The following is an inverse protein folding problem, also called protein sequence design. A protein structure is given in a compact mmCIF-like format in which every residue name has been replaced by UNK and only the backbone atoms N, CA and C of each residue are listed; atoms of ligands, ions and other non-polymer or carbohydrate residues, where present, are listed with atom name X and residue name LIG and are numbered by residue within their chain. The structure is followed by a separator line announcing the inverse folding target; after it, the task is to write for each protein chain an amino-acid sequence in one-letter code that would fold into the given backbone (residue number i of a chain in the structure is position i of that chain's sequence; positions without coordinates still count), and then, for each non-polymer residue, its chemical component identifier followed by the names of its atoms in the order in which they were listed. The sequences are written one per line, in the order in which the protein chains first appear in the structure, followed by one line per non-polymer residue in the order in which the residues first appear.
data_IF_215223372518
#
_entry.id   IF_215223372518
#
_cell.length_a   1.000
_cell.length_b   1.000
_cell.length_c   1.000
_cell.angle_alpha   90.00
_cell.angle_beta   90.00
_cell.angle_gamma   90.00
#
_symmetry.space_group_name_H-M   'P 1'
#
loop_
_entity.id
_entity.type
_entity.pdbx_description
1 polymer ?
#
# COMPACT_ATOMS: atom_id res chain seq x y z
N UNK A 1 -36.03 29.29 21.45
CA UNK A 1 -35.11 28.37 20.31
C UNK A 1 -34.13 28.65 20.34
N UNK A 2 -33.60 29.26 21.47
CA UNK A 2 -31.67 29.03 22.10
C UNK A 2 -31.38 28.07 22.02
N UNK A 3 -32.35 27.27 23.21
CA UNK A 3 -31.29 25.94 23.76
C UNK A 3 -31.12 25.01 22.34
N UNK A 4 -31.93 24.80 21.65
CA UNK A 4 -32.02 23.87 20.16
C UNK A 4 -30.71 23.85 19.31
N UNK A 5 -30.67 25.11 19.35
CA UNK A 5 -28.94 25.74 18.90
C UNK A 5 -27.98 25.48 19.46
N UNK A 6 -28.02 25.85 21.14
CA UNK A 6 -26.61 25.68 21.75
C UNK A 6 -26.86 23.87 21.84
N UNK A 7 -27.36 22.79 22.02
CA UNK A 7 -27.83 21.86 21.66
C UNK A 7 -27.12 21.01 20.88
N UNK A 8 -27.49 21.69 19.28
CA UNK A 8 -26.61 21.06 18.17
C UNK A 8 -25.54 21.33 17.79
N UNK A 9 -25.17 22.68 18.55
CA UNK A 9 -23.68 23.48 18.15
C UNK A 9 -23.10 22.14 19.53
N UNK A 10 -23.04 21.90 20.47
CA UNK A 10 -23.00 20.98 21.49
C UNK A 10 -22.31 19.90 20.91
N UNK A 11 -23.56 19.74 20.07
CA UNK A 11 -23.26 17.89 19.29
C UNK A 11 -22.15 17.93 18.48
N UNK A 12 -22.30 18.92 17.16
CA UNK A 12 -21.59 19.39 16.29
C UNK A 12 -19.98 19.05 16.64
N UNK A 13 -19.83 19.56 18.00
CA UNK A 13 -18.40 20.10 18.75
C UNK A 13 -17.97 18.83 19.25
N UNK A 14 -18.68 18.01 19.48
CA UNK A 14 -18.53 16.41 20.25
C UNK A 14 -18.57 15.57 18.42
N UNK A 15 -18.79 15.57 17.45
CA UNK A 15 -19.02 15.12 16.63
C UNK A 15 -17.10 15.46 16.24
N UNK A 16 -16.82 16.74 15.94
CA UNK A 16 -15.73 16.92 15.51
C UNK A 16 -14.62 16.72 16.19
N UNK A 17 -14.57 16.60 17.70
CA UNK A 17 -14.05 15.65 18.30
C UNK A 17 -13.81 14.31 18.16
N UNK A 18 -14.95 13.87 17.47
CA UNK A 18 -14.70 12.36 16.95
C UNK A 18 -14.32 12.46 15.99
N UNK A 19 -14.03 13.13 14.84
CA UNK A 19 -13.68 13.50 13.72
C UNK A 19 -12.01 13.47 13.35
N UNK A 20 -11.52 14.68 14.85
CA UNK A 20 -10.05 14.71 14.89
C UNK A 20 -9.61 13.34 15.24
N UNK A 21 -10.23 12.39 16.54
CA UNK A 21 -9.44 11.82 17.12
C UNK A 21 -9.30 10.51 16.01
N UNK A 22 -10.41 10.36 15.01
CA UNK A 22 -9.83 9.60 13.89
C UNK A 22 -9.40 10.42 12.85
N UNK A 23 -8.72 11.28 12.72
CA UNK A 23 -7.98 11.73 11.82
C UNK A 23 -6.57 11.78 12.53
N UNK A 24 -6.38 11.42 13.78
CA UNK A 24 -5.00 11.32 14.30
C UNK A 24 -4.65 10.12 14.21
N UNK A 25 -5.67 8.94 14.51
CA UNK A 25 -5.33 7.51 14.16
C UNK A 25 -4.88 7.50 12.48
N UNK A 26 -5.65 7.47 11.90
CA UNK A 26 -4.80 7.62 10.40
C UNK A 26 -3.69 8.29 10.15
N UNK A 27 -3.69 9.31 10.96
CA UNK A 27 -1.64 10.29 10.69
C UNK A 27 -0.94 8.94 11.27
N UNK A 28 -1.38 8.33 13.17
CA UNK A 28 -0.51 7.66 13.88
C UNK A 28 -0.36 6.32 12.84
N UNK A 29 -1.27 5.60 12.09
CA UNK A 29 -0.57 4.32 11.35
C UNK A 29 -0.36 4.37 9.85
N UNK A 30 -0.45 5.45 9.50
CA UNK A 30 0.13 6.33 8.30
C UNK A 30 1.51 6.23 8.73
N UNK A 31 2.06 7.22 9.91
CA UNK A 31 3.41 7.22 9.88
C UNK A 31 4.17 5.92 10.61
N UNK A 32 3.11 5.22 11.11
CA UNK A 32 3.84 3.50 11.73
C UNK A 32 4.90 2.98 10.80
N UNK A 33 3.81 2.87 9.25
CA UNK A 33 3.73 2.29 8.07
C UNK A 33 5.25 2.93 7.37
N UNK A 34 5.53 4.33 7.28
CA UNK A 34 6.40 4.86 6.47
C UNK A 34 7.83 4.44 7.62
N UNK A 35 7.85 4.49 8.72
CA UNK A 35 8.94 4.96 10.20
C UNK A 35 9.82 6.12 9.35
N UNK A 36 9.65 7.34 9.42
CA UNK A 36 10.32 8.74 8.96
C UNK A 36 11.19 9.40 10.08
N UNK A 37 11.90 9.95 10.00
CA UNK A 37 13.26 10.30 10.44
C UNK A 37 12.39 11.52 11.44
N UNK A 38 12.92 11.62 12.62
CA UNK A 38 12.37 12.55 13.75
C UNK A 38 11.84 13.93 13.11
N UNK A 39 12.41 14.86 12.11
CA UNK A 39 11.94 15.90 10.96
C UNK A 39 10.84 15.84 10.18
N UNK A 40 10.41 14.46 10.12
CA UNK A 40 9.08 14.10 9.29
C UNK A 40 8.44 14.50 10.27
N UNK A 41 8.68 13.37 11.60
CA UNK A 41 7.42 13.66 12.28
C UNK A 41 6.93 14.84 13.06
N UNK A 42 7.75 16.09 13.52
CA UNK A 42 7.37 17.46 13.38
C UNK A 42 7.18 17.81 12.65
N UNK A 43 7.22 18.08 11.21
CA UNK A 43 6.94 18.57 10.00
C UNK A 43 4.85 17.61 10.03
N UNK A 44 4.58 16.49 10.85
CA UNK A 44 3.66 15.54 10.38
C UNK A 44 2.90 16.36 11.56
N UNK A 45 3.33 16.13 12.73
CA UNK A 45 2.65 16.91 13.96
C UNK A 45 2.21 18.07 13.54
N UNK A 46 3.05 19.22 13.37
CA UNK A 46 2.62 20.76 13.13
C UNK A 46 1.34 20.77 11.31
N UNK A 47 1.63 19.97 10.54
CA UNK A 47 0.44 19.65 9.54
C UNK A 47 -1.14 19.16 10.24
N UNK A 48 -0.48 18.18 11.28
CA UNK A 48 -2.20 17.69 12.08
C UNK A 48 -2.71 18.48 12.95
N UNK A 49 -1.74 19.22 13.44
CA UNK A 49 -2.29 20.90 14.80
C UNK A 49 -3.01 21.57 13.70
N UNK A 50 -2.42 22.29 12.82
CA UNK A 50 -2.93 23.02 11.97
C UNK A 50 -4.03 22.61 11.17
N UNK A 51 -4.11 21.34 10.39
CA UNK A 51 -5.36 20.71 10.15
C UNK A 51 -6.56 20.45 11.46
N UNK A 52 -6.24 19.89 12.26
CA UNK A 52 -6.78 20.28 13.37
C UNK A 52 -8.16 21.29 13.88
N UNK A 53 -6.65 22.51 14.08
CA UNK A 53 -7.27 23.86 14.40
C UNK A 53 -8.23 24.24 13.35
N UNK A 54 -7.87 24.26 11.91
CA UNK A 54 -8.81 24.41 11.07
C UNK A 54 -9.91 23.48 10.68
N UNK A 55 -10.13 22.26 10.74
CA UNK A 55 -11.22 21.85 10.95
C UNK A 55 -12.20 22.11 12.43
N UNK A 56 -11.52 22.64 13.57
CA UNK A 56 -12.15 22.59 14.59
C UNK A 56 -12.66 24.23 14.24
N UNK A 57 -12.01 25.20 14.18
CA UNK A 57 -12.37 26.29 13.70
C UNK A 57 -13.68 26.73 12.71
N UNK A 58 -13.80 25.44 11.68
CA UNK A 58 -14.80 25.29 10.42
C UNK A 58 -16.31 25.11 11.22
N UNK A 59 -15.71 24.42 11.80
CA UNK A 59 -17.17 23.61 12.73
C UNK A 59 -17.69 24.41 13.46
N UNK A 60 -16.46 25.50 14.51
CA UNK A 60 -16.98 26.40 15.47
C UNK A 60 -17.90 27.46 14.44
N UNK A 61 -17.52 28.04 13.59
CA UNK A 61 -17.90 28.76 12.61
C UNK A 61 -19.64 28.76 12.27
N UNK A 62 -19.23 27.75 11.45
CA UNK A 62 -20.40 26.84 11.28
C UNK A 62 -21.93 26.59 12.52
N UNK A 63 -21.22 26.01 13.58
CA UNK A 63 -22.18 25.74 15.38
C UNK A 63 -22.57 26.98 15.80
N UNK A 64 -21.41 27.89 15.87
CA UNK A 64 -21.73 29.46 16.72
C UNK A 64 -21.38 30.61 16.67
N UNK A 65 -21.03 30.08 15.03
CA UNK A 65 -20.86 31.85 14.75
C UNK A 65 -19.45 32.02 14.76
N UNK A 66 -18.44 31.20 15.40
CA UNK A 66 -17.03 31.26 15.84
C UNK A 66 -16.79 31.90 17.43
N UNK A 67 -18.08 31.78 18.14
CA UNK A 67 -18.04 32.01 19.23
C UNK A 67 -17.14 31.22 20.27
N UNK A 68 -16.01 31.59 20.95
CA UNK A 68 -15.38 30.17 21.34
C UNK A 68 -16.08 30.54 23.12
N UNK A 69 -16.82 29.43 23.67
CA UNK A 69 -17.28 29.19 24.63
C UNK A 69 -16.63 27.87 25.48
N UNK A 70 -16.48 27.89 26.62
CA UNK A 70 -15.85 27.04 27.65
C UNK A 70 -16.65 25.17 26.93
N UNK A 71 -18.03 25.23 26.81
CA UNK A 71 -18.68 24.06 26.64
C UNK A 71 -18.02 23.53 24.92
N UNK A 72 -17.46 24.11 24.41
CA UNK A 72 -17.08 24.03 22.88
C UNK A 72 -15.30 23.19 23.14
N UNK A 73 -14.63 23.16 24.40
CA UNK A 73 -13.39 22.70 25.10
C UNK A 73 -14.31 21.03 25.47
N UNK A 74 -14.93 21.39 26.05
CA UNK A 74 -15.45 19.98 26.98
C UNK A 74 -16.16 18.82 26.10
N UNK A 75 -16.56 19.58 24.78
CA UNK A 75 -17.73 18.85 23.77
C UNK A 75 -16.73 18.55 22.99
N UNK A 76 -15.22 19.12 22.34
CA UNK A 76 -14.10 18.13 21.73
C UNK A 76 -13.47 17.77 22.76
N UNK A 77 -13.38 17.60 24.12
CA UNK A 77 -12.52 16.64 24.60
C UNK A 77 -13.36 15.56 24.94
N UNK A 78 -14.41 15.50 25.15
CA UNK A 78 -15.36 14.61 25.36
C UNK A 78 -15.72 13.57 23.94
N UNK A 79 -16.20 14.53 22.80
CA UNK A 79 -15.36 13.74 21.59
C UNK A 79 -14.60 13.07 21.50
N UNK A 80 -13.20 13.05 21.78
CA UNK A 80 -12.22 12.89 21.74
C UNK A 80 -12.27 11.43 22.61
N UNK A 81 -12.60 11.67 24.01
CA UNK A 81 -12.40 10.94 24.62
C UNK A 81 -13.08 9.15 24.31
N UNK A 82 -14.36 9.86 23.96
CA UNK A 82 -15.62 9.03 23.59
C UNK A 82 -14.87 8.04 22.05
N UNK A 83 -13.86 8.98 20.89
CA UNK A 83 -13.59 8.13 20.17
C UNK A 83 -12.35 7.29 20.58
N UNK A 84 -11.78 7.41 21.57
CA UNK A 84 -10.36 6.80 21.67
C UNK A 84 -10.67 5.89 22.83
N UNK A 85 -11.73 6.03 23.79
CA UNK A 85 -12.60 4.60 24.70
C UNK A 85 -13.57 3.76 23.61
N UNK A 86 -14.19 4.12 23.10
CA UNK A 86 -15.20 3.11 22.42
C UNK A 86 -14.63 2.96 20.50
N UNK A 87 -14.38 4.20 19.89
CA UNK A 87 -13.82 3.78 18.35
C UNK A 87 -12.63 3.06 18.43
N UNK A 88 -11.89 3.78 19.21
CA UNK A 88 -9.73 3.47 19.09
C UNK A 88 -9.29 2.04 18.92
N UNK A 89 -9.95 1.20 19.33
CA UNK A 89 -9.97 -0.15 19.24
C UNK A 89 -10.11 -0.77 17.57
N UNK A 90 -11.29 -0.60 17.29
CA UNK A 90 -11.47 -1.17 15.68
C UNK A 90 -11.36 -0.34 14.86
N UNK A 91 -11.04 0.98 14.84
CA UNK A 91 -10.23 2.03 13.99
C UNK A 91 -9.11 1.24 13.32
N UNK A 92 -8.41 1.33 14.68
CA UNK A 92 -7.02 0.94 14.41
C UNK A 92 -6.86 -0.66 13.96
N UNK A 93 -7.89 -1.54 14.17
CA UNK A 93 -7.77 -3.19 13.77
C UNK A 93 -8.42 -2.55 12.40
N UNK A 94 -9.26 -2.13 11.86
CA UNK A 94 -9.70 -1.69 10.17
C UNK A 94 -8.87 -0.65 9.65
N UNK A 95 -7.91 -0.37 9.94
CA UNK A 95 -7.10 0.82 9.32
C UNK A 95 -5.72 -0.48 8.97
N UNK A 96 -5.53 -0.66 9.98
CA UNK A 96 -4.44 -2.18 9.21
C UNK A 96 -4.63 -2.78 8.60
N UNK A 97 -5.93 -3.77 9.13
CA UNK A 97 -6.69 -4.16 7.58
C UNK A 97 -6.28 -3.45 6.17
N UNK A 98 -6.85 -2.27 6.33
CA UNK A 98 -6.96 -1.71 4.98
C UNK A 98 -5.32 -1.69 4.25
N UNK A 99 -4.67 -1.10 5.04
CA UNK A 99 -3.29 -0.81 4.69
C UNK A 99 -2.89 -2.34 4.40
N UNK A 100 -2.62 -3.19 5.30
CA UNK A 100 -2.39 -4.89 4.92
C UNK A 100 -2.82 -5.35 3.46
N UNK A 101 -4.69 -5.17 3.19
CA UNK A 101 -5.09 -5.36 2.11
C UNK A 101 -4.46 -4.66 0.44
N UNK A 102 -4.46 -3.11 0.51
CA UNK A 102 -3.54 -2.66 -0.15
C UNK A 102 -2.41 -3.21 -0.92
N UNK A 103 -1.67 -3.29 0.55
CA UNK A 103 -0.11 -3.00 0.50
C UNK A 103 -0.26 -5.00 -0.64
N UNK A 104 -1.19 -6.02 -0.35
CA UNK A 104 -1.00 -7.34 -1.03
C UNK A 104 -1.82 -6.98 -2.42
N UNK A 105 -2.44 -5.93 -2.42
CA UNK A 105 -3.04 -6.12 -3.92
C UNK A 105 -2.04 -5.40 -4.63
N UNK A 106 -1.10 -3.97 -4.39
CA UNK A 106 -0.23 -3.76 -5.33
C UNK A 106 0.90 -4.68 -5.36
N UNK A 107 0.85 -5.83 -4.15
CA UNK A 107 2.27 -6.83 -4.30
C UNK A 107 1.47 -7.42 -5.77
N UNK A 108 0.29 -8.46 -5.52
CA UNK A 108 -0.47 -8.67 -6.90
C UNK A 108 -0.39 -7.95 -8.15
N UNK A 109 -0.95 -6.92 -8.12
CA UNK A 109 -0.71 -6.04 -9.15
C UNK A 109 0.67 -6.27 -9.99
N UNK A 110 1.69 -5.53 -9.18
CA UNK A 110 3.27 -5.71 -9.57
C UNK A 110 3.53 -7.02 -10.17
N UNK A 111 3.06 -8.51 -9.35
CA UNK A 111 3.40 -9.60 -9.82
C UNK A 111 3.06 -9.78 -11.26
N UNK A 112 1.60 -9.87 -11.30
CA UNK A 112 0.82 -9.99 -12.60
C UNK A 112 1.76 -9.39 -13.60
N UNK A 113 1.65 -7.69 -13.69
CA UNK A 113 2.81 -6.59 -14.47
C UNK A 113 4.00 -7.26 -14.97
N UNK A 114 5.01 -7.47 -14.18
CA UNK A 114 6.17 -8.75 -14.37
C UNK A 114 5.93 -9.71 -14.86
N UNK A 115 4.78 -10.69 -14.68
CA UNK A 115 5.01 -12.22 -15.48
C UNK A 115 3.85 -12.03 -16.56
N UNK A 116 3.44 -10.43 -16.98
CA UNK A 116 2.47 -10.34 -18.07
C UNK A 116 3.89 -9.64 -19.09
N UNK A 117 4.88 -8.99 -18.80
CA UNK A 117 5.81 -8.45 -19.26
C UNK A 117 7.05 -9.35 -19.66
N UNK A 118 7.55 -10.54 -18.79
CA UNK A 118 8.42 -11.26 -18.65
C UNK A 118 8.64 -12.14 -19.80
N UNK A 119 7.02 -12.55 -19.78
CA UNK A 119 6.64 -14.23 -20.37
C UNK A 119 6.60 -13.85 -21.69
N UNK A 120 6.08 -12.91 -22.23
CA UNK A 120 6.00 -12.84 -23.72
C UNK A 120 7.54 -12.30 -24.05
N UNK A 121 8.39 -11.72 -23.42
CA UNK A 121 9.75 -11.23 -23.88
C UNK A 121 10.96 -12.75 -23.68
N UNK A 122 10.12 -13.66 -22.57
CA UNK A 122 11.09 -14.77 -22.42
C UNK A 122 10.41 -15.67 -23.75
N UNK A 123 9.35 -15.58 -24.17
CA UNK A 123 8.77 -16.58 -25.14
C UNK A 123 9.59 -15.63 -26.92
N UNK A 124 9.63 -14.41 -26.95
CA UNK A 124 9.94 -14.21 -27.99
C UNK A 124 11.19 -14.49 -27.90
N UNK A 125 12.30 -14.35 -27.19
CA UNK A 125 13.58 -14.92 -27.07
C UNK A 125 14.17 -16.09 -27.71
N UNK A 126 12.98 -17.35 -26.78
CA UNK A 126 13.06 -18.63 -27.06
C UNK A 126 13.28 -18.67 -28.53
N UNK A 127 12.10 -18.28 -29.03
CA UNK A 127 11.54 -18.23 -30.14
C UNK A 127 12.85 -17.62 -31.47
N UNK A 128 13.49 -16.96 -31.01
CA UNK A 128 14.71 -16.26 -31.91
C UNK A 128 15.94 -17.24 -31.75
N UNK A 129 16.25 -18.36 -30.53
CA UNK A 129 17.32 -18.92 -30.33
C UNK A 129 17.03 -20.18 -30.49
N UNK A 130 15.65 -20.89 -30.83
CA UNK A 130 15.42 -21.62 -31.69
C UNK A 130 16.07 -22.44 -33.01
N UNK A 131 16.12 -21.41 -34.08
CA UNK A 131 16.79 -21.79 -34.64
C UNK A 131 18.37 -22.00 -34.64
N UNK A 132 18.68 -21.43 -34.32
CA UNK A 132 20.25 -22.06 -33.95
C UNK A 132 20.64 -22.73 -32.82
N UNK A 133 19.56 -23.39 -32.35
CA UNK A 133 19.85 -24.34 -31.67
C UNK A 133 19.44 -26.08 -32.95
N UNK A 134 19.19 -25.60 -33.56
CA UNK A 134 18.53 -26.66 -34.76
C UNK A 134 19.16 -26.80 -35.95
N UNK A 135 19.73 -25.63 -35.97
CA UNK A 135 21.27 -25.90 -37.41
C UNK A 135 22.51 -26.26 -36.54
N UNK A 136 22.70 -26.03 -35.26
CA UNK A 136 23.91 -26.87 -34.49
C UNK A 136 23.56 -28.40 -34.36
N UNK A 137 22.26 -28.76 -34.28
CA UNK A 137 22.14 -30.24 -34.36
C UNK A 137 22.19 -30.51 -35.99
N UNK A 138 21.87 -30.04 -36.76
CA UNK A 138 22.26 -30.27 -38.53
C UNK A 138 23.69 -30.46 -38.81
N UNK A 139 24.31 -29.71 -38.34
CA UNK A 139 25.66 -29.47 -38.37
C UNK A 139 26.32 -30.42 -37.94
N UNK A 140 26.08 -31.14 -36.31
CA UNK A 140 26.47 -31.83 -35.74
C UNK A 140 26.37 -33.58 -36.41
N UNK A 141 25.50 -33.20 -37.29
CA UNK A 141 25.31 -34.75 -37.97
C UNK A 141 25.76 -35.16 -39.29
N UNK A 142 26.38 -33.52 -39.85
CA UNK A 142 27.25 -33.61 -41.30
C UNK A 142 28.84 -33.53 -40.21
N UNK A 143 29.37 -33.38 -39.36
CA UNK A 143 30.57 -33.87 -38.87
C UNK A 143 30.58 -34.98 -38.29
N UNK A 144 29.76 -36.24 -38.26
CA UNK A 144 30.13 -37.38 -37.73
C UNK A 144 31.26 -37.97 -38.93
N UNK A 145 32.25 -38.24 -38.67
CA UNK A 145 33.46 -38.61 -39.15
C UNK A 145 33.06 -39.78 -39.65
N UNK A 146 33.22 -40.50 -41.32
CA UNK A 146 32.46 -42.15 -41.67
C UNK A 146 32.92 -43.06 -40.94
N UNK A 147 32.39 -43.97 -40.25
CA UNK A 147 32.49 -45.14 -39.66
C UNK A 147 33.75 -45.57 -40.05
N UNK A 148 34.79 -46.73 -39.25
CA UNK A 148 35.77 -47.23 -39.60
C UNK A 148 35.66 -48.03 -40.55
N UNK A 149 36.09 -48.01 -41.43
CA UNK A 149 36.05 -49.17 -42.66
C UNK A 149 35.60 -50.74 -42.34
N UNK A 150 34.51 -51.47 -42.91
CA UNK A 150 34.36 -52.63 -43.13
C UNK A 150 35.76 -53.55 -42.53
N UNK A 151 35.63 -54.44 -41.01
CA UNK A 151 36.94 -55.41 -41.02
C UNK A 151 37.36 -55.94 -42.04
N UNK A 152 38.22 -55.83 -42.57
CA UNK A 152 38.62 -57.03 -43.79
C UNK A 152 39.15 -58.32 -43.37
N UNK A 153 38.37 -59.26 -43.27
CA UNK A 153 38.44 -60.25 -42.89
C UNK A 153 39.87 -61.01 -43.68
N UNK A 154 40.75 -60.40 -42.58
CA UNK A 154 42.03 -61.63 -43.03
C UNK A 154 41.87 -62.73 -42.87
N UNK A 155 42.01 -63.87 -43.34
CA UNK A 155 42.28 -64.69 -42.79
C UNK A 155 43.14 -65.52 -41.77
N UNK A 156 42.91 -66.09 -40.98
CA UNK A 156 44.32 -66.27 -40.13
C UNK A 156 45.24 -67.02 -40.85
N UNK A 157 46.84 -66.77 -39.79
CA UNK A 157 48.07 -67.22 -40.49
C UNK A 157 47.86 -68.94 -40.31
N UNK A 158 48.17 -69.90 -41.04
CA UNK A 158 48.45 -71.44 -41.16
C UNK A 158 49.26 -71.25 -40.45
#
# INVERSE_FOLDING_TARGET
MEINVQASAFLTMVLTGVLLGLLFDFYRVLYSWFKPRWFITAIGDLAYWLAAAAVTFVALLGANGGELRLYVFLALATGAAGYYRLLGRPARYFLMRLVRTVAAVMRWVRLILLWLLVKPVVLAVRMMWLPFGYVGRLVSRLRRPPGPPPEENVPPPD
#
